data_IF_859146671575
#
_entry.id   IF_859146671575
#
_cell.length_a   1.000
_cell.length_b   1.000
_cell.length_c   1.000
_cell.angle_alpha   90.00
_cell.angle_beta   90.00
_cell.angle_gamma   90.00
#
_symmetry.space_group_name_H-M   'P 1'
#
loop_
_entity.id
_entity.type
_entity.pdbx_description
1 polymer ?
#
# COMPACT_ATOMS: atom_id res chain seq x y z
N UNK A 1 1.88 -16.24 -2.49
CA UNK A 1 2.62 -15.58 -0.94
C UNK A 1 2.86 -14.10 -2.35
N UNK A 2 2.84 -12.81 -1.91
CA UNK A 2 3.15 -11.90 -2.71
C UNK A 2 4.67 -11.48 -2.32
N UNK A 3 5.48 -12.25 -2.99
CA UNK A 3 7.02 -12.44 -2.58
C UNK A 3 8.06 -11.35 -2.79
N UNK A 4 7.31 -9.99 -3.12
CA UNK A 4 8.05 -8.98 -3.16
C UNK A 4 7.44 -7.76 -2.37
N UNK A 5 6.91 -8.12 -1.44
CA UNK A 5 5.49 -7.29 -0.29
C UNK A 5 6.61 -6.62 0.24
N UNK A 6 7.95 -6.84 1.05
CA UNK A 6 8.47 -5.82 1.56
C UNK A 6 8.88 -5.06 0.45
N UNK A 7 9.83 -5.37 -0.49
CA UNK A 7 10.23 -4.19 -1.35
C UNK A 7 9.01 -3.11 -2.13
N UNK A 8 8.19 -3.11 -2.28
CA UNK A 8 6.58 -2.25 -2.64
C UNK A 8 6.55 -1.51 -1.13
N UNK A 9 6.44 -2.04 -0.23
CA UNK A 9 5.98 -1.16 0.84
C UNK A 9 7.66 -0.31 0.54
N UNK A 10 8.24 -0.92 0.76
CA UNK A 10 10.05 0.50 0.90
C UNK A 10 9.93 1.44 -0.30
N UNK A 11 9.50 1.20 -1.75
CA UNK A 11 9.17 1.66 -2.76
C UNK A 11 8.09 2.36 -2.37
N UNK A 12 7.01 2.56 -1.89
CA UNK A 12 6.07 3.40 -1.21
C UNK A 12 6.29 4.34 -0.55
N UNK A 13 6.75 3.71 0.72
CA UNK A 13 7.57 4.66 1.91
C UNK A 13 8.72 5.66 1.47
N UNK A 14 9.41 5.44 -0.02
CA UNK A 14 10.69 5.90 -0.65
C UNK A 14 9.80 7.37 -1.49
N UNK A 15 8.45 7.28 -2.03
CA UNK A 15 8.24 8.10 -2.86
C UNK A 15 7.07 9.13 -1.57
N UNK A 16 6.62 8.61 -0.64
CA UNK A 16 5.86 9.28 0.25
C UNK A 16 4.51 8.95 0.01
N UNK A 17 4.34 7.67 -0.27
CA UNK A 17 3.05 7.29 -1.12
C UNK A 17 2.19 5.88 -0.18
N UNK A 18 2.49 5.79 1.02
CA UNK A 18 2.35 4.57 1.84
C UNK A 18 1.14 5.28 2.55
N UNK A 19 0.94 5.99 3.22
CA UNK A 19 0.04 6.54 3.68
C UNK A 19 -1.36 6.48 3.10
N UNK A 20 -1.52 6.64 1.01
CA UNK A 20 -2.30 6.87 0.53
C UNK A 20 -2.40 5.58 -0.15
N UNK A 21 -1.83 4.39 0.18
CA UNK A 21 -1.79 3.43 -0.13
C UNK A 21 -3.48 1.95 0.92
N UNK A 22 -3.79 1.50 -0.36
CA UNK A 22 -4.62 0.62 0.51
C UNK A 22 -4.27 -0.91 -0.77
N UNK A 23 -4.15 -1.88 0.30
CA UNK A 23 -4.28 -3.47 -0.42
C UNK A 23 -5.84 -3.85 0.21
N UNK A 24 -5.60 -4.39 -1.26
CA UNK A 24 -7.04 -5.31 -1.57
C UNK A 24 -6.46 -6.70 -1.62
N UNK A 25 -7.30 -7.51 -0.85
CA UNK A 25 -6.87 -9.30 -1.11
C UNK A 25 -8.37 -9.75 -1.18
N UNK A 26 -8.38 -10.89 -2.52
CA UNK A 26 -9.61 -11.30 -2.74
C UNK A 26 -10.79 -11.16 -2.91
N UNK A 27 -10.69 -9.33 -3.88
CA UNK A 27 -11.88 -8.58 -4.08
C UNK A 27 -12.90 -9.33 -4.28
N UNK A 28 -14.17 -8.98 -4.09
CA UNK A 28 -15.32 -10.00 -4.41
C UNK A 28 -15.48 -11.30 -3.89
N UNK A 29 -15.14 -12.10 -2.92
CA UNK A 29 -14.75 -13.44 -2.59
C UNK A 29 -15.06 -13.07 -1.22
N UNK A 30 -15.56 -14.05 -0.50
CA UNK A 30 -16.37 -14.12 0.89
C UNK A 30 -14.92 -14.09 1.98
N UNK A 31 -14.00 -13.68 1.61
CA UNK A 31 -12.52 -13.62 2.53
C UNK A 31 -12.07 -12.52 2.00
N UNK A 32 -12.63 -11.36 1.68
CA UNK A 32 -12.11 -10.38 0.73
C UNK A 32 -11.06 -9.53 2.57
N UNK A 33 -10.18 -8.84 1.99
CA UNK A 33 -9.04 -8.14 2.87
C UNK A 33 -9.58 -6.74 2.51
N UNK A 34 -9.56 -6.09 3.05
CA UNK A 34 -9.09 -4.28 2.70
C UNK A 34 -8.40 -3.97 4.30
N UNK A 35 -7.08 -3.49 3.40
CA UNK A 35 -5.90 -3.10 4.34
C UNK A 35 -5.44 -1.54 3.89
N UNK A 36 -5.93 -0.86 4.89
CA UNK A 36 -5.10 0.65 4.49
C UNK A 36 -3.91 1.11 5.27
N UNK A 37 -3.36 0.58 6.17
CA UNK A 37 -2.08 0.77 6.96
C UNK A 37 -1.48 -0.62 6.56
N UNK A 38 -1.12 -0.32 5.46
CA UNK A 38 0.15 -1.19 4.28
C UNK A 38 1.42 -1.87 4.90
N UNK A 39 1.70 -0.44 5.90
CA UNK A 39 3.22 -0.59 6.44
C UNK A 39 3.22 -1.31 8.02
N UNK A 40 2.20 -1.54 8.21
CA UNK A 40 1.92 -2.07 9.29
C UNK A 40 2.21 -4.38 9.01
N UNK A 41 1.61 -4.43 7.86
CA UNK A 41 1.65 -6.00 7.75
C UNK A 41 2.89 -6.53 6.84
N UNK A 42 3.69 -5.25 6.68
CA UNK A 42 5.02 -5.63 6.01
C UNK A 42 5.15 -6.92 6.16
N UNK A 43 5.47 -7.24 7.13
CA UNK A 43 6.55 -8.74 7.18
C UNK A 43 4.84 -9.43 7.44
N UNK A 44 3.85 -9.86 7.20
CA UNK A 44 2.76 -10.93 7.14
C UNK A 44 3.02 -11.11 5.51
N UNK A 45 2.67 -12.77 5.87
CA UNK A 45 2.33 -13.24 4.93
C UNK A 45 1.21 -13.53 3.98
N UNK A 46 1.11 -12.22 2.79
CA UNK A 46 -0.14 -12.16 1.74
C UNK A 46 -0.15 -12.87 1.10
N UNK A 47 -2.28 -13.24 0.82
CA UNK A 47 -2.06 -14.44 0.08
C UNK A 47 -1.81 -13.71 -1.65
N UNK A 48 -1.80 -14.74 -2.32
CA UNK A 48 -1.18 -14.33 -3.90
C UNK A 48 -2.83 -13.06 -4.91
N UNK A 49 -3.82 -13.11 -4.18
CA UNK A 49 -4.95 -12.67 -5.03
C UNK A 49 -5.18 -11.10 -4.17
N UNK A 50 -3.81 -10.35 -4.36
CA UNK A 50 -3.75 -9.12 -4.00
C UNK A 50 -3.68 -7.89 -4.56
N UNK A 51 -4.68 -6.71 -4.58
CA UNK A 51 -4.10 -6.15 -5.48
C UNK A 51 -3.87 -4.22 -4.79
N UNK A 52 -2.57 -3.86 -4.68
CA UNK A 52 -2.30 -2.19 -4.27
C UNK A 52 -2.74 -1.23 -5.20
N UNK A 53 -3.73 -0.25 -4.46
CA UNK A 53 -4.39 0.99 -4.75
C UNK A 53 -3.30 1.97 -4.20
N UNK A 54 -2.54 3.21 -4.94
CA UNK A 54 -1.93 3.91 -4.06
C UNK A 54 -2.62 5.43 -5.30
N UNK A 55 -3.09 6.26 -4.52
CA UNK A 55 -3.24 8.01 -4.95
C UNK A 55 -1.72 8.54 -4.29
N UNK A 56 -1.16 9.40 -6.15
CA UNK A 56 0.18 10.61 -5.72
C UNK A 56 -1.32 11.65 -5.71
N UNK A 57 -1.28 11.98 -4.22
CA UNK A 57 -1.51 13.19 -3.63
C UNK A 57 -0.70 14.67 -3.84
N UNK A 58 -0.77 15.28 -5.29
CA UNK A 58 -0.01 16.14 -5.96
C UNK A 58 -0.25 17.47 -4.56
N UNK A 59 -1.69 17.55 -4.46
CA UNK A 59 -1.10 18.84 -3.62
C UNK A 59 -0.11 18.41 -2.29
N UNK A 60 0.00 17.46 -1.33
CA UNK A 60 1.43 17.05 -0.45
C UNK A 60 2.86 17.63 -1.00
N UNK A 61 3.02 18.25 -2.74
CA UNK A 61 4.11 18.07 -3.06
C UNK A 61 4.32 20.17 -3.39
N UNK A 62 4.17 21.08 -2.14
CA UNK A 62 4.88 22.35 -2.01
C UNK A 62 4.45 22.56 -0.77
N UNK A 63 5.34 22.63 0.13
CA UNK A 63 5.03 22.99 1.68
C UNK A 63 6.84 23.56 1.95
N UNK A 64 6.83 24.63 0.57
CA UNK A 64 8.37 25.24 0.52
C UNK A 64 8.06 26.83 -0.12
N UNK A 65 7.09 27.56 0.81
CA UNK A 65 7.18 29.58 0.84
C UNK A 65 6.70 29.73 2.30
N UNK A 66 7.53 30.13 2.64
CA UNK A 66 7.28 31.22 3.75
C UNK A 66 6.95 30.34 5.54
#
# INVERSE_FOLDING_TARGET
MLKNFPEVVDALKARGMIDEAILVSRCGLDDEKIISDVAAHKDEPLNYLSTILTRRNSGKISGRIF
#
